data_IF_714969278044
#
_entry.id   IF_714969278044
#
_cell.length_a   1.000
_cell.length_b   1.000
_cell.length_c   1.000
_cell.angle_alpha   90.00
_cell.angle_beta   90.00
_cell.angle_gamma   90.00
#
_symmetry.space_group_name_H-M   'P 1'
#
loop_
_entity.id
_entity.type
_entity.pdbx_description
1 polymer ?
#
# COMPACT_ATOMS: atom_id res chain seq x y z
N UNK A 1 39.87 2.41 53.15
CA UNK A 1 40.51 1.25 51.92
C UNK A 1 39.14 1.14 51.12
N UNK A 2 39.67 0.77 49.95
CA UNK A 2 39.28 1.03 48.69
C UNK A 2 37.98 1.00 48.27
N UNK A 3 37.34 1.62 47.81
CA UNK A 3 36.22 1.27 47.07
C UNK A 3 36.42 0.59 45.79
N UNK A 4 36.08 -0.90 45.44
CA UNK A 4 36.94 -1.43 44.55
C UNK A 4 35.63 -1.19 43.12
N UNK A 5 35.77 -0.56 42.16
CA UNK A 5 34.66 -0.17 41.31
C UNK A 5 34.78 -1.13 40.07
N UNK A 6 34.15 -2.59 40.03
CA UNK A 6 33.71 -3.71 39.06
C UNK A 6 33.03 -2.71 37.73
N UNK A 7 34.19 -2.24 36.88
CA UNK A 7 33.49 -1.89 35.35
C UNK A 7 33.49 -3.43 34.88
N UNK A 8 32.09 -3.67 34.38
CA UNK A 8 32.19 -4.94 33.71
C UNK A 8 31.45 -4.58 32.03
N UNK A 9 32.58 -4.20 31.00
CA UNK A 9 32.58 -4.06 29.89
C UNK A 9 31.99 -5.59 29.30
N UNK A 10 30.84 -5.87 29.14
CA UNK A 10 30.64 -6.54 27.84
C UNK A 10 30.92 -5.68 26.69
N UNK A 11 31.25 -6.41 26.00
CA UNK A 11 31.93 -6.63 24.58
C UNK A 11 30.83 -7.81 24.15
N UNK A 12 29.99 -6.64 23.69
CA UNK A 12 28.56 -7.72 22.73
C UNK A 12 29.39 -8.18 21.77
N UNK A 13 30.00 -9.34 21.27
CA UNK A 13 30.11 -9.85 19.72
C UNK A 13 28.83 -9.54 19.05
N UNK A 14 28.46 -8.53 17.73
CA UNK A 14 27.42 -8.91 17.03
C UNK A 14 28.29 -10.03 15.82
N UNK A 15 28.09 -11.06 16.03
CA UNK A 15 28.12 -12.04 15.31
C UNK A 15 27.02 -11.65 14.30
N UNK A 16 26.99 -11.15 13.09
CA UNK A 16 26.88 -10.76 11.64
C UNK A 16 26.65 -12.30 11.10
N UNK A 17 25.64 -12.99 11.52
CA UNK A 17 25.50 -13.55 10.69
C UNK A 17 25.10 -13.34 9.36
N UNK A 18 26.31 -13.78 8.73
CA UNK A 18 25.56 -14.36 6.64
C UNK A 18 24.96 -15.29 6.94
N UNK A 19 23.28 -14.77 6.97
CA UNK A 19 22.39 -15.78 6.78
C UNK A 19 22.96 -16.10 5.00
N UNK A 20 23.21 -16.76 4.37
CA UNK A 20 23.61 -17.31 3.11
C UNK A 20 21.54 -17.44 2.83
N UNK A 21 21.33 -16.52 1.84
CA UNK A 21 20.51 -16.83 1.15
C UNK A 21 20.00 -18.22 0.46
N UNK A 22 19.34 -19.09 0.73
CA UNK A 22 19.46 -20.30 0.14
C UNK A 22 18.84 -20.27 -1.57
N UNK A 23 19.82 -21.01 -1.81
CA UNK A 23 19.96 -21.14 -3.37
C UNK A 23 18.32 -20.55 -3.80
N UNK A 24 18.18 -19.74 -4.64
CA UNK A 24 16.62 -19.76 -4.81
C UNK A 24 15.93 -21.79 -5.42
N UNK A 25 15.04 -22.38 -5.04
CA UNK A 25 14.69 -23.45 -5.78
C UNK A 25 14.53 -23.25 -7.20
N UNK A 26 15.29 -24.75 -7.74
CA UNK A 26 15.18 -24.69 -9.42
C UNK A 26 13.81 -24.74 -10.14
N UNK A 27 12.64 -25.18 -9.63
CA UNK A 27 11.53 -24.93 -9.35
C UNK A 27 10.92 -23.06 -9.92
N UNK A 28 11.08 -22.46 -9.25
CA UNK A 28 10.83 -21.01 -9.00
C UNK A 28 11.74 -20.32 -9.91
N UNK A 29 13.06 -20.55 -10.37
CA UNK A 29 13.96 -20.20 -11.44
C UNK A 29 13.62 -20.41 -12.88
N UNK A 30 12.54 -21.08 -12.95
CA UNK A 30 12.22 -21.97 -14.26
C UNK A 30 10.77 -20.89 -14.91
N UNK A 31 9.91 -20.81 -13.69
CA UNK A 31 9.10 -19.61 -14.22
C UNK A 31 9.31 -18.27 -14.44
N UNK A 32 10.48 -17.95 -13.83
CA UNK A 32 10.93 -16.41 -13.68
C UNK A 32 11.90 -16.73 -15.18
N UNK A 33 12.74 -17.31 -15.29
CA UNK A 33 13.04 -17.23 -16.85
C UNK A 33 12.05 -17.36 -18.09
N UNK A 34 10.87 -17.63 -17.89
CA UNK A 34 9.67 -17.82 -18.45
C UNK A 34 9.28 -15.78 -18.06
N UNK A 35 9.08 -15.82 -17.08
CA UNK A 35 8.62 -14.68 -17.16
C UNK A 35 9.61 -13.24 -17.89
N UNK A 36 10.96 -13.35 -17.48
CA UNK A 36 12.42 -12.55 -18.24
C UNK A 36 11.89 -13.13 -19.81
N UNK A 37 11.65 -14.05 -19.69
CA UNK A 37 11.83 -14.11 -21.69
C UNK A 37 10.36 -13.42 -22.54
N UNK A 38 9.32 -13.84 -21.70
CA UNK A 38 8.13 -12.99 -21.84
C UNK A 38 8.20 -11.20 -21.90
N UNK A 39 8.62 -10.94 -20.71
CA UNK A 39 9.04 -9.72 -21.31
C UNK A 39 9.84 -8.78 -22.31
N UNK A 40 10.91 -9.77 -22.73
CA UNK A 40 12.04 -9.77 -22.97
C UNK A 40 11.80 -9.55 -24.87
N UNK A 41 10.62 -10.26 -24.99
CA UNK A 41 10.14 -10.41 -26.20
C UNK A 41 8.43 -9.83 -26.60
N UNK A 42 7.99 -8.83 -25.62
CA UNK A 42 6.54 -8.20 -25.78
C UNK A 42 5.79 -8.72 -25.61
N UNK A 43 5.71 -10.21 -25.06
CA UNK A 43 4.72 -11.18 -25.30
C UNK A 43 3.62 -11.11 -24.31
N UNK A 44 3.01 -9.76 -24.76
CA UNK A 44 2.01 -9.30 -23.40
C UNK A 44 0.82 -10.04 -23.11
N UNK A 45 0.08 -10.58 -24.16
CA UNK A 45 -1.03 -11.71 -23.62
C UNK A 45 -0.36 -12.83 -22.80
N UNK A 46 1.08 -13.84 -22.59
CA UNK A 46 1.46 -14.40 -22.15
C UNK A 46 1.98 -14.15 -20.78
N UNK A 47 2.35 -12.75 -20.56
CA UNK A 47 2.22 -12.01 -19.20
C UNK A 47 1.09 -11.80 -18.37
N UNK A 48 0.23 -11.48 -19.41
CA UNK A 48 -1.45 -11.46 -19.06
C UNK A 48 -2.06 -12.83 -18.01
N UNK A 49 -1.57 -13.65 -18.86
CA UNK A 49 -1.71 -15.16 -18.15
C UNK A 49 -1.13 -15.60 -16.83
N UNK A 50 -0.27 -15.00 -16.47
CA UNK A 50 0.61 -14.94 -15.18
C UNK A 50 0.39 -13.71 -13.88
N UNK A 51 -0.86 -13.12 -14.52
CA UNK A 51 -1.51 -12.13 -13.72
C UNK A 51 -1.96 -12.69 -12.29
N UNK A 52 -1.87 -12.57 -11.30
CA UNK A 52 -3.37 -12.83 -10.22
C UNK A 52 -3.47 -11.24 -10.36
N UNK A 53 -5.22 -11.34 -10.67
CA UNK A 53 -6.44 -10.66 -11.00
C UNK A 53 -7.10 -10.17 -9.78
N UNK A 54 -7.84 -9.34 -9.25
CA UNK A 54 -7.31 -8.01 -9.77
C UNK A 54 -5.64 -7.47 -9.52
N UNK A 55 -5.20 -6.72 -10.82
CA UNK A 55 -3.23 -6.56 -10.33
C UNK A 55 -3.37 -5.25 -9.68
N UNK A 56 -3.33 -4.36 -8.62
CA UNK A 56 -3.18 -3.33 -7.94
C UNK A 56 -2.14 -2.34 -8.25
N UNK A 57 -2.25 -1.51 -8.60
CA UNK A 57 -1.46 -0.01 -8.96
C UNK A 57 -1.26 0.35 -7.66
N UNK A 58 -0.12 1.96 -7.53
CA UNK A 58 -0.20 3.02 -6.42
C UNK A 58 -1.40 3.74 -6.39
N UNK A 59 -2.58 3.48 -5.16
CA UNK A 59 -3.25 4.44 -5.39
C UNK A 59 -2.81 6.22 -5.60
N UNK A 60 -3.80 6.63 -6.30
CA UNK A 60 -5.00 6.34 -6.75
C UNK A 60 -5.10 5.66 -8.27
N UNK A 61 -4.17 5.45 -9.23
CA UNK A 61 -3.88 4.66 -10.18
C UNK A 61 -5.30 3.14 -10.28
N UNK A 62 -6.29 3.34 -11.46
CA UNK A 62 -6.98 2.57 -11.09
C UNK A 62 -6.45 0.68 -11.07
N UNK A 63 -6.89 -0.21 -10.48
CA UNK A 63 -6.47 -1.59 -10.21
C UNK A 63 -6.54 -2.39 -11.67
N UNK A 64 -5.79 -2.85 -12.38
CA UNK A 64 -5.85 -3.57 -13.63
C UNK A 64 -7.03 -4.95 -13.49
N UNK A 65 -8.19 -5.20 -13.42
CA UNK A 65 -9.26 -6.44 -13.39
C UNK A 65 -8.76 -7.26 -14.60
N UNK A 66 -9.06 -7.01 -15.77
CA UNK A 66 -8.70 -8.44 -16.37
C UNK A 66 -7.42 -8.47 -17.37
N UNK A 67 -7.08 -9.64 -17.79
CA UNK A 67 -6.08 -9.69 -19.31
C UNK A 67 -6.36 -8.82 -20.45
N UNK A 68 -7.78 -8.22 -21.06
CA UNK A 68 -7.43 -8.03 -21.86
C UNK A 68 -6.90 -6.18 -21.25
N UNK A 69 -7.23 -5.64 -20.38
CA UNK A 69 -7.23 -4.46 -19.52
C UNK A 69 -5.54 -4.17 -19.41
N UNK A 70 -5.14 -5.15 -18.76
CA UNK A 70 -3.44 -5.54 -18.67
C UNK A 70 -2.95 -5.10 -20.56
N UNK A 71 -3.45 -5.94 -20.96
CA UNK A 71 -2.96 -6.06 -22.56
C UNK A 71 -2.57 -4.25 -23.11
N UNK A 72 -3.92 -3.66 -22.93
CA UNK A 72 -4.31 -2.05 -22.97
C UNK A 72 -3.07 -1.44 -22.35
N UNK A 73 -2.90 -1.52 -21.17
CA UNK A 73 -2.09 -0.64 -20.26
C UNK A 73 -0.79 -1.24 -20.07
N UNK A 74 -0.70 -2.41 -20.64
CA UNK A 74 0.94 -2.68 -20.59
C UNK A 74 2.05 -1.88 -20.70
N UNK A 75 2.11 -0.75 -21.83
CA UNK A 75 2.75 0.14 -21.57
C UNK A 75 2.81 1.33 -20.92
N UNK A 76 1.77 1.20 -19.95
CA UNK A 76 2.02 2.40 -18.45
C UNK A 76 2.62 1.96 -17.84
N UNK A 77 2.79 0.61 -17.43
CA UNK A 77 3.68 -0.08 -16.63
C UNK A 77 4.91 -0.66 -16.79
N UNK A 78 5.41 -1.35 -18.04
CA UNK A 78 6.44 -1.87 -18.24
C UNK A 78 7.19 -0.86 -19.26
N UNK A 79 7.76 0.28 -18.99
CA UNK A 79 8.69 0.94 -19.48
C UNK A 79 10.16 0.41 -19.57
N UNK A 80 10.87 1.02 -20.82
CA UNK A 80 12.21 0.60 -20.87
C UNK A 80 13.12 0.36 -19.85
N UNK A 81 12.88 1.04 -18.34
CA UNK A 81 13.60 1.44 -17.32
C UNK A 81 13.24 -0.21 -16.57
N UNK A 82 12.03 -0.30 -16.16
CA UNK A 82 11.55 -1.54 -15.69
C UNK A 82 11.81 -2.74 -16.28
N UNK A 83 11.73 -2.87 -17.97
CA UNK A 83 12.19 -3.68 -18.78
C UNK A 83 13.01 -4.29 -18.93
N UNK A 84 14.69 -3.13 -19.14
CA UNK A 84 16.26 -3.34 -18.46
C UNK A 84 16.10 -4.12 -17.35
N UNK A 85 15.45 -3.39 -16.05
CA UNK A 85 15.87 -4.52 -15.01
C UNK A 85 15.51 -5.64 -14.89
N UNK A 86 14.42 -5.88 -15.22
CA UNK A 86 13.85 -7.88 -15.59
C UNK A 86 14.91 -7.98 -16.30
N UNK A 87 15.10 -8.12 -17.65
CA UNK A 87 16.02 -8.92 -18.49
C UNK A 87 17.31 -8.61 -18.23
N UNK A 88 17.83 -8.20 -17.48
CA UNK A 88 19.55 -8.13 -16.62
C UNK A 88 19.21 -8.74 -15.23
N UNK A 89 18.25 -9.05 -14.79
CA UNK A 89 18.41 -9.80 -13.72
C UNK A 89 18.55 -11.68 -13.87
N UNK A 90 19.86 -12.40 -12.92
CA UNK A 90 20.00 -13.23 -12.92
C UNK A 90 18.32 -13.91 -11.86
N UNK A 91 18.11 -14.57 -12.79
CA UNK A 91 17.02 -15.58 -11.97
C UNK A 91 17.74 -16.35 -10.39
N UNK A 92 18.86 -16.75 -10.65
CA UNK A 92 19.29 -17.27 -9.31
C UNK A 92 20.01 -16.68 -8.17
N UNK A 93 20.09 -15.08 -8.86
CA UNK A 93 21.17 -14.42 -7.52
C UNK A 93 20.05 -13.37 -7.34
N UNK A 94 19.60 -12.72 -8.61
CA UNK A 94 18.63 -11.25 -8.27
C UNK A 94 17.26 -11.25 -7.72
N UNK A 95 16.68 -12.47 -7.47
CA UNK A 95 15.40 -13.17 -6.98
C UNK A 95 15.57 -13.65 -5.71
N UNK A 96 14.86 -13.91 -4.51
CA UNK A 96 14.85 -14.45 -3.34
C UNK A 96 13.67 -14.45 -2.76
N UNK A 97 13.20 -16.04 -2.55
CA UNK A 97 12.33 -16.32 -1.52
C UNK A 97 12.03 -15.90 -0.16
N UNK A 98 10.57 -15.24 -0.34
CA UNK A 98 10.61 -14.49 1.09
C UNK A 98 9.57 -15.00 1.68
N UNK A 99 9.56 -16.38 1.84
CA UNK A 99 8.54 -17.51 2.87
C UNK A 99 6.99 -17.11 1.96
N UNK A 100 6.06 -16.49 3.21
CA UNK A 100 4.44 -16.81 2.29
C UNK A 100 4.32 -15.44 1.36
N UNK A 101 4.87 -14.88 1.69
CA UNK A 101 5.20 -13.40 0.91
C UNK A 101 5.14 -13.56 -0.93
N UNK A 102 5.87 -14.88 -1.15
CA UNK A 102 6.55 -15.15 -2.56
C UNK A 102 7.91 -14.48 -2.66
N UNK A 103 8.43 -14.48 -4.39
CA UNK A 103 9.44 -14.24 -4.74
C UNK A 103 9.63 -13.26 -5.00
N UNK A 104 10.68 -12.49 -4.53
CA UNK A 104 11.24 -11.24 -4.90
C UNK A 104 12.06 -10.70 -5.98
N UNK A 105 11.92 -9.47 -6.93
CA UNK A 105 13.47 -9.55 -7.68
C UNK A 105 14.11 -8.00 -6.97
N UNK A 106 15.41 -7.98 -6.57
CA UNK A 106 15.67 -7.12 -5.78
C UNK A 106 15.30 -6.55 -4.85
N UNK A 107 14.96 -5.35 -4.47
CA UNK A 107 14.59 -4.79 -3.17
C UNK A 107 12.94 -4.53 -2.83
N UNK A 108 12.32 -5.77 -4.00
CA UNK A 108 10.71 -5.40 -3.82
C UNK A 108 10.20 -5.33 -5.09
N UNK A 109 11.33 -4.70 -6.72
CA UNK A 109 10.90 -4.06 -7.24
C UNK A 109 9.77 -4.79 -8.17
N UNK A 110 9.44 -6.24 -7.87
CA UNK A 110 8.36 -7.42 -8.18
C UNK A 110 8.74 -8.47 -7.81
N UNK A 111 7.02 -8.93 -7.38
CA UNK A 111 6.90 -9.88 -6.90
C UNK A 111 6.01 -10.69 -7.18
N UNK A 112 6.54 -12.10 -7.64
CA UNK A 112 5.81 -13.37 -7.97
C UNK A 112 5.69 -14.44 -7.13
N UNK A 113 4.29 -15.00 -6.95
CA UNK A 113 3.73 -16.34 -5.76
C UNK A 113 4.44 -17.50 -6.28
N UNK A 114 4.43 -18.50 -5.13
CA UNK A 114 5.34 -19.75 -5.49
C UNK A 114 4.77 -20.39 -6.56
N UNK A 115 3.76 -20.35 -7.32
CA UNK A 115 3.05 -20.64 -8.32
C UNK A 115 2.99 -20.43 -9.65
N UNK A 116 4.03 -19.17 -9.32
CA UNK A 116 4.44 -18.12 -10.85
C UNK A 116 3.69 -16.69 -11.02
N UNK A 117 2.95 -17.14 -10.26
CA UNK A 117 2.14 -15.63 -10.62
C UNK A 117 2.25 -14.46 -10.45
N UNK A 118 2.65 -13.05 -11.22
CA UNK A 118 2.82 -12.15 -11.19
C UNK A 118 1.71 -11.40 -10.11
N UNK A 119 1.92 -10.74 -8.60
CA UNK A 119 1.10 -10.19 -7.74
C UNK A 119 1.65 -8.85 -7.37
N UNK A 120 2.84 -8.29 -7.73
CA UNK A 120 2.86 -7.40 -7.75
C UNK A 120 4.22 -6.47 -8.32
N UNK A 121 4.17 -5.09 -8.81
CA UNK A 121 5.32 -4.48 -9.33
C UNK A 121 5.31 -3.24 -8.59
N UNK A 122 6.20 -2.81 -7.86
CA UNK A 122 6.09 -1.61 -6.76
C UNK A 122 7.16 -0.81 -7.59
N UNK A 123 7.73 -0.79 -8.86
CA UNK A 123 8.14 0.29 -9.36
C UNK A 123 6.39 0.70 -9.92
N UNK A 124 7.04 2.33 -10.09
CA UNK A 124 6.12 3.08 -10.70
C UNK A 124 6.90 3.95 -12.44
N UNK A 125 6.15 3.50 -13.80
CA UNK A 125 7.13 4.31 -14.31
C UNK A 125 6.53 6.04 -14.62
N UNK A 126 6.96 6.17 -14.79
CA UNK A 126 7.40 8.19 -15.67
C UNK A 126 5.75 8.26 -16.10
N UNK A 127 4.89 7.36 -16.83
CA UNK A 127 3.72 7.08 -16.92
C UNK A 127 2.50 7.66 -15.88
N UNK A 128 3.05 6.70 -14.98
CA UNK A 128 2.33 5.98 -13.94
C UNK A 128 1.99 7.40 -12.66
N UNK A 129 3.40 7.44 -12.57
CA UNK A 129 3.53 8.93 -11.82
C UNK A 129 2.86 10.06 -12.27
N UNK A 130 2.84 10.56 -13.73
CA UNK A 130 2.19 11.42 -14.04
C UNK A 130 0.35 11.00 -14.16
N UNK A 131 0.12 10.13 -14.20
CA UNK A 131 -1.27 9.68 -14.17
C UNK A 131 -1.30 10.09 -12.92
N UNK A 132 -0.89 9.05 -11.77
CA UNK A 132 -1.47 9.64 -10.48
C UNK A 132 -1.31 11.11 -10.17
N UNK A 133 -0.44 12.18 -10.68
CA UNK A 133 -0.65 13.51 -10.26
C UNK A 133 -1.79 13.76 -10.96
N UNK A 134 -2.22 13.27 -12.14
CA UNK A 134 -3.13 14.15 -13.01
C UNK A 134 -4.83 13.45 -12.08
N UNK A 135 -4.78 12.24 -12.21
CA UNK A 135 -5.64 12.17 -11.14
C UNK A 135 -6.23 12.95 -9.93
N UNK A 136 -5.07 12.86 -8.86
CA UNK A 136 -4.75 13.66 -7.85
C UNK A 136 -5.31 15.32 -8.16
N UNK A 137 -5.09 16.17 -8.81
CA UNK A 137 -5.07 17.28 -9.67
C UNK A 137 -6.69 17.50 -9.79
N UNK A 138 -7.10 16.09 -10.75
CA UNK A 138 -8.99 16.42 -11.43
C UNK A 138 -9.40 15.57 -9.55
N UNK A 139 -9.34 15.16 -8.61
CA UNK A 139 -10.12 15.27 -7.61
C UNK A 139 -9.81 16.38 -6.45
N UNK A 140 -9.06 17.07 -6.47
CA UNK A 140 -9.24 18.36 -5.93
C UNK A 140 -10.22 20.04 -5.99
N UNK A 141 -10.21 19.52 -7.22
CA UNK A 141 -11.45 19.99 -7.97
C UNK A 141 -12.84 19.61 -7.46
N UNK A 142 -13.41 18.37 -7.34
CA UNK A 142 -14.58 17.53 -6.93
C UNK A 142 -14.52 17.94 -5.02
N UNK A 143 -13.63 19.12 -4.64
CA UNK A 143 -13.49 19.22 -2.99
C UNK A 143 -14.18 20.89 -2.35
N UNK A 144 -14.79 20.38 -1.46
CA UNK A 144 -14.63 22.15 -0.90
C UNK A 144 -13.73 22.58 -0.83
N UNK A 145 -13.71 23.73 -0.76
CA UNK A 145 -12.12 24.82 -0.82
C UNK A 145 -11.21 24.58 0.86
N UNK A 146 -12.21 24.43 1.14
CA UNK A 146 -11.46 24.15 2.65
C UNK A 146 -10.28 23.09 2.97
N UNK A 147 -10.54 21.90 2.01
CA UNK A 147 -10.09 20.36 2.18
C UNK A 147 -9.63 20.40 0.45
N UNK A 148 -9.45 21.13 -0.38
CA UNK A 148 -8.88 21.42 -1.71
C UNK A 148 -7.36 20.98 -1.60
N UNK A 149 -6.70 21.26 -0.65
CA UNK A 149 -5.18 21.25 -0.58
C UNK A 149 -5.15 19.77 -0.05
N UNK A 150 -4.11 19.12 -0.66
CA UNK A 150 -3.54 17.79 0.21
C UNK A 150 -2.48 17.52 -0.73
N UNK A 151 -1.07 16.26 -0.07
CA UNK A 151 -0.98 15.37 -0.78
C UNK A 151 -0.73 14.45 -1.64
N UNK A 152 -1.69 13.15 -0.69
CA UNK A 152 -2.00 12.21 -1.51
C UNK A 152 -3.44 11.76 -0.57
N UNK A 153 -4.34 11.75 -1.29
CA UNK A 153 -5.50 11.39 -0.54
C UNK A 153 -5.97 9.84 -0.60
N UNK A 154 -5.83 9.38 0.65
CA UNK A 154 -5.74 8.10 1.61
C UNK A 154 -6.78 7.32 1.17
N UNK A 155 -7.76 7.60 1.48
CA UNK A 155 -9.21 6.63 0.97
C UNK A 155 -10.49 7.35 1.41
N UNK A 156 -11.80 7.13 0.89
CA UNK A 156 -12.95 7.21 1.60
C UNK A 156 -13.67 6.58 2.30
N UNK A 157 -14.27 6.58 3.32
CA UNK A 157 -14.78 5.68 4.02
C UNK A 157 -16.39 6.22 4.47
N UNK A 158 -17.40 5.42 3.80
CA UNK A 158 -18.66 5.33 4.38
C UNK A 158 -19.29 4.22 5.55
N UNK A 159 -19.58 4.78 6.17
CA UNK A 159 -20.67 4.45 7.54
C UNK A 159 -21.97 4.48 7.22
N UNK A 160 -22.71 4.00 7.93
CA UNK A 160 -23.90 3.90 7.79
C UNK A 160 -24.80 5.26 7.83
N UNK A 161 -23.57 6.39 8.69
CA UNK A 161 -24.20 7.53 9.05
C UNK A 161 -23.30 8.78 8.59
N UNK A 162 -22.08 8.48 7.91
CA UNK A 162 -21.10 9.25 7.74
C UNK A 162 -20.43 9.04 6.24
N UNK A 163 -19.84 10.07 5.56
CA UNK A 163 -18.92 9.91 4.48
C UNK A 163 -18.05 10.49 5.56
N UNK A 164 -16.20 10.03 5.50
CA UNK A 164 -15.13 9.95 5.58
C UNK A 164 -14.33 10.18 4.36
N UNK A 165 -13.29 11.41 4.74
CA UNK A 165 -12.23 11.12 3.36
C UNK A 165 -10.94 11.85 4.19
N UNK A 166 -9.99 10.84 4.49
CA UNK A 166 -8.90 10.74 4.95
C UNK A 166 -7.83 11.33 3.48
N UNK A 167 -6.93 12.53 3.93
CA UNK A 167 -5.68 12.42 3.35
C UNK A 167 -4.77 13.30 3.87
N UNK A 168 -3.58 12.64 3.42
CA UNK A 168 -2.12 12.91 3.94
C UNK A 168 -1.50 14.06 3.26
N UNK A 169 -1.35 15.24 4.14
CA UNK A 169 -1.31 16.80 4.01
C UNK A 169 0.52 16.49 3.95
N UNK A 170 1.40 15.67 3.98
CA UNK A 170 2.59 15.36 4.03
C UNK A 170 3.63 15.63 5.39
N UNK A 171 4.36 15.48 5.92
CA UNK A 171 5.02 15.55 7.34
C UNK A 171 4.47 14.62 8.19
N UNK A 172 4.14 13.15 7.92
CA UNK A 172 2.96 12.56 8.87
C UNK A 172 1.73 13.20 9.15
N UNK A 173 1.54 14.14 8.83
CA UNK A 173 0.25 14.93 8.87
C UNK A 173 -0.99 14.27 8.07
N UNK A 174 -1.76 13.77 8.78
CA UNK A 174 -3.36 13.21 8.21
C UNK A 174 -4.24 14.27 8.45
N UNK A 175 -5.03 14.03 7.40
CA UNK A 175 -6.71 15.29 7.65
C UNK A 175 -7.55 13.78 7.99
N UNK A 176 -8.67 14.52 8.39
CA UNK A 176 -9.82 13.69 8.73
C UNK A 176 -11.08 14.58 8.56
N UNK A 177 -11.34 14.17 7.01
CA UNK A 177 -12.66 15.43 7.29
C UNK A 177 -14.21 14.81 6.97
N UNK A 178 -15.37 14.77 7.58
CA UNK A 178 -16.33 13.72 7.65
C UNK A 178 -17.31 14.81 7.48
N UNK A 179 -19.02 14.37 6.84
CA UNK A 179 -20.15 14.99 6.21
C UNK A 179 -21.22 13.98 6.75
N UNK A 180 -22.54 14.36 6.90
CA UNK A 180 -23.09 13.57 7.02
C UNK A 180 -23.48 12.56 5.69
N UNK A 181 -23.95 11.26 5.22
CA UNK A 181 -23.77 11.26 3.99
C UNK A 181 -24.51 11.38 2.90
N UNK A 182 -25.28 12.13 2.92
CA UNK A 182 -26.57 12.77 2.12
C UNK A 182 -25.42 14.23 1.92
N UNK A 183 -24.81 14.53 2.12
CA UNK A 183 -23.88 15.89 1.95
C UNK A 183 -22.68 15.27 0.98
N UNK A 184 -22.83 16.37 -0.01
CA UNK A 184 -21.42 16.03 -1.07
C UNK A 184 -20.14 16.30 -0.74
N UNK A 185 -19.01 16.11 -1.14
CA UNK A 185 -17.66 16.28 -0.49
C UNK A 185 -17.20 17.66 -1.28
N UNK A 186 -18.09 18.43 -2.34
CA UNK A 186 -18.41 19.75 -2.02
C UNK A 186 -18.63 20.52 -1.29
N UNK A 187 -19.78 20.48 -0.85
CA UNK A 187 -20.05 21.16 0.59
C UNK A 187 -18.94 21.33 1.37
N UNK A 188 -19.36 22.45 2.35
CA UNK A 188 -18.38 22.57 3.77
C UNK A 188 -17.90 20.99 4.55
N UNK A 189 -17.58 20.70 4.67
CA UNK A 189 -17.45 19.22 5.88
C UNK A 189 -17.90 19.87 7.00
N UNK A 190 -18.91 18.72 7.84
CA UNK A 190 -19.37 19.21 9.27
C UNK A 190 -18.33 18.61 10.03
N UNK A 191 -16.96 18.39 9.53
CA UNK A 191 -15.65 18.35 10.65
C UNK A 191 -14.73 17.90 10.08
N UNK A 192 -13.44 18.92 10.44
CA UNK A 192 -12.02 18.61 9.75
C UNK A 192 -11.35 19.01 11.27
N UNK A 193 -10.11 17.81 11.48
CA UNK A 193 -8.76 17.29 12.34
C UNK A 193 -7.93 17.06 11.31
N UNK A 194 -7.02 18.29 11.91
CA UNK A 194 -5.77 17.33 11.36
C UNK A 194 -4.50 16.93 12.44
N UNK A 195 -3.42 16.82 11.59
CA UNK A 195 -2.44 16.27 12.67
C UNK A 195 -2.88 14.58 13.50
N UNK A 196 -3.48 14.27 12.54
CA UNK A 196 -3.69 12.88 12.48
C UNK A 196 -2.19 12.07 12.16
N UNK A 197 -2.51 11.19 12.95
CA UNK A 197 -1.13 9.80 12.60
C UNK A 197 -1.98 8.59 12.17
N UNK A 198 -0.96 7.91 11.27
CA UNK A 198 -1.51 6.63 10.61
C UNK A 198 -0.34 6.11 12.02
N UNK A 199 -1.24 4.56 12.15
CA UNK A 199 -0.46 3.52 13.08
C UNK A 199 -0.48 1.98 12.46
N UNK A 200 0.77 1.35 12.00
CA UNK A 200 0.60 0.13 11.87
C UNK A 200 0.49 -1.29 12.71
N UNK A 201 -0.21 -2.22 12.44
CA UNK A 201 -0.82 -2.92 13.00
C UNK A 201 -0.14 -4.46 12.12
N UNK A 202 0.65 -4.71 12.51
CA UNK A 202 0.91 -5.78 12.24
C UNK A 202 2.18 -5.53 10.60
N UNK A 203 2.42 -6.80 9.95
CA UNK A 203 3.05 -6.88 8.53
C UNK A 203 2.15 -7.03 7.39
N UNK A 204 0.80 -7.25 8.29
CA UNK A 204 -0.09 -7.59 7.44
C UNK A 204 -1.22 -6.23 5.96
N UNK A 205 -0.47 -4.99 6.50
CA UNK A 205 -1.14 -3.90 5.95
C UNK A 205 -2.51 -3.64 6.68
N UNK A 206 -2.69 -3.77 7.63
CA UNK A 206 -3.62 -3.41 8.77
C UNK A 206 -3.21 -1.93 9.59
N UNK A 207 -4.02 -1.04 9.49
CA UNK A 207 -3.32 -0.16 10.55
C UNK A 207 -4.61 1.17 10.34
N UNK A 208 -4.24 1.76 11.37
CA UNK A 208 -5.34 2.89 11.42
C UNK A 208 -5.04 3.92 11.43
N UNK A 209 -6.01 5.09 11.72
CA UNK A 209 -5.55 6.37 11.59
C UNK A 209 -6.28 7.20 12.16
N UNK A 210 -5.32 7.56 13.60
CA UNK A 210 -6.07 8.48 14.89
C UNK A 210 -5.74 9.46 15.13
N UNK A 211 -7.28 10.36 14.78
CA UNK A 211 -7.27 12.25 14.62
C UNK A 211 -7.76 12.47 16.53
N UNK A 212 -7.30 13.25 16.59
CA UNK A 212 -7.82 14.22 18.17
C UNK A 212 -8.36 15.66 18.52
N UNK A 213 -9.16 15.71 19.11
CA UNK A 213 -10.21 16.95 18.99
C UNK A 213 -10.71 17.80 20.55
N UNK A 214 -9.78 17.55 21.22
CA UNK A 214 -10.48 17.93 22.85
C UNK A 214 -10.20 16.80 23.23
N UNK A 215 -11.00 16.22 24.01
CA UNK A 215 -11.73 15.15 24.24
C UNK A 215 -11.81 13.93 23.73
N UNK A 216 -12.11 13.77 22.24
CA UNK A 216 -12.61 13.15 21.55
C UNK A 216 -11.31 12.79 20.76
N UNK A 217 -11.39 11.15 20.74
CA UNK A 217 -10.57 10.56 19.66
C UNK A 217 -11.42 10.11 18.46
N UNK A 218 -10.82 9.82 17.68
CA UNK A 218 -11.33 9.10 16.44
C UNK A 218 -10.63 8.30 15.42
N UNK A 219 -10.89 7.31 15.86
CA UNK A 219 -9.81 6.08 14.86
C UNK A 219 -10.98 5.45 13.90
N UNK A 220 -9.99 5.48 12.51
CA UNK A 220 -10.48 4.83 11.38
C UNK A 220 -9.65 3.66 11.01
N UNK A 221 -9.91 2.33 11.41
CA UNK A 221 -9.17 1.40 10.85
C UNK A 221 -9.64 0.98 9.56
N UNK A 222 -8.62 0.35 8.87
CA UNK A 222 -8.16 -0.26 7.74
C UNK A 222 -7.88 -1.67 7.76
N UNK A 223 -8.41 -2.41 7.10
CA UNK A 223 -8.11 -3.99 7.30
C UNK A 223 -8.14 -4.99 5.88
N UNK A 224 -6.72 -4.76 5.34
CA UNK A 224 -7.14 -5.57 3.65
C UNK A 224 -7.12 -6.62 3.89
N UNK A 225 -6.01 -7.52 4.93
CA UNK A 225 -6.02 -8.49 5.07
C UNK A 225 -7.03 -8.63 6.22
N UNK A 226 -8.54 -9.40 6.39
CA UNK A 226 -9.45 -9.80 6.70
C UNK A 226 -10.01 -11.12 7.10
N UNK A 227 -10.47 -11.28 7.95
CA UNK A 227 -11.70 -12.51 7.65
C UNK A 227 -12.87 -12.30 6.66
N UNK A 228 -13.45 -13.29 6.22
CA UNK A 228 -14.32 -13.18 4.61
C UNK A 228 -15.36 -12.88 5.90
N UNK A 229 -16.25 -12.15 5.27
CA UNK A 229 -17.55 -11.62 6.27
C UNK A 229 -17.63 -10.57 7.05
N UNK A 230 -16.35 -10.24 7.27
CA UNK A 230 -15.78 -8.85 8.25
C UNK A 230 -15.78 -7.29 7.22
N UNK A 231 -16.29 -6.46 7.89
CA UNK A 231 -16.35 -4.99 7.51
C UNK A 231 -14.42 -4.71 6.57
N UNK A 232 -14.00 -3.83 5.91
CA UNK A 232 -13.28 -3.84 4.85
C UNK A 232 -12.33 -2.12 5.92
N UNK A 233 -13.02 -1.94 6.62
CA UNK A 233 -13.14 -0.50 7.49
C UNK A 233 -13.88 -0.29 8.90
N UNK A 234 -13.53 0.92 9.80
CA UNK A 234 -14.82 1.55 10.29
C UNK A 234 -14.42 2.54 11.05
N UNK A 235 -15.35 3.32 11.86
CA UNK A 235 -15.06 4.17 12.81
C UNK A 235 -15.08 4.03 13.75
N UNK A 236 -14.37 4.23 14.83
CA UNK A 236 -14.17 4.71 16.25
C UNK A 236 -14.24 5.29 17.00
N UNK A 237 -15.24 6.22 18.05
CA UNK A 237 -14.88 7.03 18.49
C UNK A 237 -15.07 7.17 19.96
N UNK A 238 -14.06 7.38 20.15
CA UNK A 238 -13.98 8.01 22.00
C UNK A 238 -14.29 9.05 22.99
N UNK A 239 -14.90 8.90 23.84
CA UNK A 239 -14.21 10.61 24.94
C UNK A 239 -14.17 9.33 25.83
N UNK A 240 -13.11 10.13 26.43
CA UNK A 240 -12.23 10.59 27.98
C UNK A 240 -12.21 8.42 28.27
N UNK A 241 -11.49 8.04 26.95
CA UNK A 241 -11.16 6.60 26.70
C UNK A 241 -12.43 5.61 26.73
N UNK A 242 -13.17 6.28 27.25
CA UNK A 242 -14.92 4.93 26.90
C UNK A 242 -15.43 5.28 24.91
N UNK A 243 -15.50 4.65 24.59
CA UNK A 243 -16.30 4.29 23.12
C UNK A 243 -17.54 4.70 23.30
N UNK A 244 -17.76 5.79 22.20
CA UNK A 244 -19.12 6.41 22.52
C UNK A 244 -20.10 6.31 20.86
N UNK A 245 -19.54 5.81 19.84
CA UNK A 245 -19.48 5.42 18.78
C UNK A 245 -18.97 4.13 18.37
N UNK A 246 -19.05 3.38 17.50
CA UNK A 246 -18.37 2.38 16.26
C UNK A 246 -19.56 1.74 15.29
N UNK A 247 -18.65 2.12 14.04
CA UNK A 247 -19.74 1.54 13.48
C UNK A 247 -18.79 0.99 11.98
N UNK A 248 -18.65 -0.15 11.19
CA UNK A 248 -18.73 -0.88 10.26
C UNK A 248 -18.20 0.26 9.18
N UNK A 249 -17.28 0.69 7.95
CA UNK A 249 -17.52 1.49 6.80
C UNK A 249 -17.08 0.55 6.13
N UNK A 250 -17.25 0.94 4.76
CA UNK A 250 -16.95 0.47 3.48
C UNK A 250 -15.93 1.59 2.38
N UNK A 251 -15.07 0.73 2.23
CA UNK A 251 -14.03 1.92 1.06
C UNK A 251 -14.72 2.05 0.14
N UNK A 252 -15.26 3.01 -0.27
CA UNK A 252 -15.84 3.64 -1.62
C UNK A 252 -14.53 4.10 -2.47
N UNK A 253 -14.95 3.87 -4.01
CA UNK A 253 -13.87 4.82 -4.83
C UNK A 253 -14.54 5.99 -4.98
N UNK A 254 -13.65 6.82 -6.00
CA UNK A 254 -13.91 8.70 -5.53
C UNK A 254 -14.78 8.96 -7.04
#
# INVERSE_FOLDING_TARGET
>A
MKKIKIICLFLSVLTINLVKSQDLKPEYQKFIKTFISNVKNDKKQALAAMISYPFKREYPIPEIKSKEEFVKRYSEIFDATLKNEIIKSDPAKDWSEMGWRGIMLNQGTIWIDTDGRLISINYQSKFEKDLKNNIIAKEKTKLHTSIAKFKVPECILETSKFRIRIDDLGNNNYRYASWSLKKKMTEEPDLVISKGKVILDGNGGNHRFEFKKGQYIYECHISPLRENGTAPAGLTIYQNKKIILSQDAEIVPR
#
